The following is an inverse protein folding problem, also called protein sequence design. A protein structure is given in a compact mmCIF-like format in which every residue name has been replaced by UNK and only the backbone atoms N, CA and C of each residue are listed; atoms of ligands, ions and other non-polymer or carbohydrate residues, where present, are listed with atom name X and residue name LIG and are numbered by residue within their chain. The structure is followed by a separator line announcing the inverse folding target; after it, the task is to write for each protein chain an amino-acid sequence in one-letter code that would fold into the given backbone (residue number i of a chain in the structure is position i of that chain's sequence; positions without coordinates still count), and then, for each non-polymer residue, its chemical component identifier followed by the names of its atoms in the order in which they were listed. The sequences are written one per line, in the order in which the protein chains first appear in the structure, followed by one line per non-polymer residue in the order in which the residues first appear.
data_IF_417896663794
#
_entry.id   IF_417896663794
#
_cell.length_a   1.000
_cell.length_b   1.000
_cell.length_c   1.000
_cell.angle_alpha   90.00
_cell.angle_beta   90.00
_cell.angle_gamma   90.00
#
_symmetry.space_group_name_H-M   'P 1'
#
loop_
_entity.id
_entity.type
_entity.pdbx_description
1 polymer ?
#
# COMPACT_ATOMS: atom_id res chain seq x y z
N UNK A 1 1.08 -18.59 6.42
CA UNK A 1 2.85 -18.52 7.68
C UNK A 1 3.41 -17.03 7.17
N UNK A 2 3.79 -16.59 7.82
CA UNK A 2 4.99 -15.63 7.72
C UNK A 2 6.00 -15.90 7.23
N UNK A 3 6.70 -14.80 6.22
CA UNK A 3 7.78 -15.13 5.25
C UNK A 3 8.28 -13.78 5.11
N UNK A 4 7.85 -12.77 6.06
CA UNK A 4 9.00 -11.28 6.28
C UNK A 4 10.59 -11.75 6.34
N UNK A 5 11.19 -12.81 6.74
CA UNK A 5 12.32 -12.84 6.82
C UNK A 5 13.40 -14.17 6.03
N UNK A 6 12.21 -14.56 5.26
CA UNK A 6 12.76 -15.67 4.47
C UNK A 6 12.63 -15.48 2.89
N UNK A 7 13.91 -15.39 2.50
CA UNK A 7 15.09 -15.35 1.63
C UNK A 7 14.74 -16.42 0.60
N UNK A 8 14.94 -17.39 0.90
CA UNK A 8 14.48 -18.91 -0.37
C UNK A 8 13.38 -18.87 -0.73
N UNK A 9 12.81 -18.78 -2.12
CA UNK A 9 11.52 -19.10 -2.12
C UNK A 9 10.83 -20.56 -2.15
N UNK A 10 12.31 -21.42 -2.70
CA UNK A 10 12.48 -22.67 -2.79
C UNK A 10 11.52 -23.31 -1.40
N UNK A 11 12.53 -22.71 -0.26
CA UNK A 11 12.23 -23.38 0.96
C UNK A 11 11.13 -22.90 1.30
N UNK A 12 9.94 -21.90 1.06
CA UNK A 12 9.17 -21.83 1.23
C UNK A 12 8.17 -22.57 0.58
N UNK A 13 8.18 -22.81 -0.78
CA UNK A 13 7.36 -23.94 -1.48
C UNK A 13 7.56 -25.60 -0.75
N UNK A 14 8.65 -25.87 -0.87
CA UNK A 14 8.73 -26.80 0.51
C UNK A 14 8.01 -27.44 1.44
N UNK A 15 8.14 -26.69 2.32
CA UNK A 15 7.87 -26.29 3.42
C UNK A 15 6.35 -26.30 3.49
N UNK A 16 5.63 -25.39 2.51
CA UNK A 16 4.07 -25.31 2.05
C UNK A 16 3.49 -26.75 1.66
N UNK A 17 4.16 -27.36 0.34
CA UNK A 17 3.73 -29.00 0.53
C UNK A 17 3.74 -29.68 1.37
N UNK A 18 4.71 -29.50 2.29
CA UNK A 18 4.95 -30.81 3.57
C UNK A 18 3.54 -30.34 4.71
N UNK A 19 2.55 -29.33 4.42
CA UNK A 19 1.27 -28.73 4.50
C UNK A 19 0.14 -29.61 3.72
N UNK A 20 0.22 -30.06 2.64
CA UNK A 20 -0.49 -30.42 1.75
C UNK A 20 -1.78 -29.29 1.50
N UNK A 21 -1.42 -27.86 0.95
CA UNK A 21 -1.97 -27.11 1.00
C UNK A 21 -2.36 -27.42 -0.38
N UNK A 22 -3.79 -26.95 -0.97
CA UNK A 22 -3.97 -26.88 -2.17
C UNK A 22 -3.62 -25.34 -3.19
N UNK A 23 -3.41 -24.32 -2.59
CA UNK A 23 -3.19 -23.08 -3.15
C UNK A 23 -2.21 -22.33 -2.06
N UNK A 24 -1.85 -21.18 -2.66
CA UNK A 24 -1.20 -20.26 -2.02
C UNK A 24 -1.68 -19.10 -2.38
N UNK A 25 -1.80 -17.93 -1.37
CA UNK A 25 -2.23 -16.54 -1.76
C UNK A 25 -0.60 -16.06 -1.54
N UNK A 26 0.46 -15.15 -2.19
CA UNK A 26 1.15 -14.36 -1.93
C UNK A 26 1.30 -12.99 -1.72
N UNK A 27 0.33 -12.81 -0.35
CA UNK A 27 0.05 -11.20 0.06
C UNK A 27 1.34 -10.54 0.78
N UNK A 28 2.21 -10.28 0.20
CA UNK A 28 3.29 -9.57 0.16
C UNK A 28 3.89 -8.77 -0.79
N UNK A 29 4.50 -7.51 -0.16
CA UNK A 29 4.93 -6.38 -1.29
C UNK A 29 5.90 -6.37 -1.49
N UNK A 30 6.88 -7.01 -0.19
CA UNK A 30 8.46 -7.33 0.35
C UNK A 30 8.98 -8.22 -0.19
N UNK A 31 7.98 -9.18 -0.53
CA UNK A 31 8.83 -10.51 -1.08
C UNK A 31 8.76 -10.14 -2.73
N UNK A 32 10.23 -10.80 -3.61
CA UNK A 32 10.19 -10.45 -4.68
C UNK A 32 9.58 -11.38 -5.31
N UNK A 33 9.01 -11.37 -7.18
CA UNK A 33 8.15 -11.81 -7.71
C UNK A 33 8.42 -13.21 -7.73
N UNK A 34 9.76 -13.77 -8.00
CA UNK A 34 10.18 -15.00 -7.72
C UNK A 34 9.18 -15.86 -6.88
N UNK A 35 9.19 -15.25 -5.95
CA UNK A 35 8.40 -16.37 -4.46
C UNK A 35 7.42 -16.76 -5.65
N UNK A 36 6.26 -16.29 -6.24
CA UNK A 36 4.76 -16.53 -6.38
C UNK A 36 5.35 -17.34 -7.55
N UNK A 37 6.55 -17.10 -8.50
CA UNK A 37 6.28 -18.02 -9.65
C UNK A 37 7.24 -18.94 -9.30
N UNK A 38 8.00 -19.68 -7.89
CA UNK A 38 8.37 -20.75 -7.24
C UNK A 38 7.59 -21.48 -6.85
N UNK A 39 6.56 -20.68 -6.50
CA UNK A 39 4.95 -21.96 -6.27
C UNK A 39 4.51 -22.57 -7.91
N UNK A 40 4.55 -21.78 -8.73
CA UNK A 40 4.05 -21.60 -9.95
C UNK A 40 4.47 -23.10 -10.24
N UNK A 41 5.55 -22.90 -10.39
CA UNK A 41 6.81 -23.67 -11.50
C UNK A 41 6.74 -24.89 -10.69
N UNK A 42 6.18 -25.21 -9.41
CA UNK A 42 6.43 -26.74 -8.48
C UNK A 42 5.24 -27.17 -8.42
N UNK A 43 3.74 -26.77 -9.41
CA UNK A 43 2.51 -27.22 -9.63
C UNK A 43 1.52 -26.74 -8.59
N UNK A 44 1.95 -25.46 -7.81
CA UNK A 44 0.99 -25.37 -7.03
C UNK A 44 0.18 -23.97 -6.96
N UNK A 45 -0.84 -23.71 -6.94
CA UNK A 45 -1.82 -22.78 -7.77
C UNK A 45 -1.54 -21.85 -6.76
N UNK A 46 -1.64 -20.74 -7.20
CA UNK A 46 -1.12 -19.11 -6.90
C UNK A 46 -1.08 -17.70 -7.20
N UNK A 47 -2.09 -17.54 -6.49
CA UNK A 47 -2.28 -16.25 -6.42
C UNK A 47 -1.38 -15.07 -5.83
N UNK A 48 -1.24 -13.81 -6.63
CA UNK A 48 -0.12 -12.75 -5.78
C UNK A 48 -0.88 -11.16 -5.76
N UNK A 49 -0.73 -10.84 -4.42
CA UNK A 49 -1.92 -9.69 -3.83
C UNK A 49 -1.30 -8.74 -4.51
N UNK A 50 -0.16 -8.70 -4.79
CA UNK A 50 0.58 -6.99 -5.47
C UNK A 50 1.48 -7.39 -7.03
N UNK A 51 0.83 -6.48 -7.77
CA UNK A 51 1.37 -6.74 -9.03
C UNK A 51 0.63 -5.47 -9.66
N UNK A 52 1.30 -5.44 -11.02
CA UNK A 52 0.74 -4.30 -12.15
C UNK A 52 -0.31 -5.33 -13.16
N UNK A 53 -0.85 -4.13 -13.58
CA UNK A 53 -1.75 -4.55 -14.90
C UNK A 53 -0.42 -5.03 -15.89
N UNK A 54 -0.89 -6.52 -16.21
CA UNK A 54 0.26 -7.16 -17.47
C UNK A 54 -1.11 -8.17 -18.45
N UNK A 55 -0.87 -7.97 -19.63
CA UNK A 55 -1.60 -8.47 -20.23
C UNK A 55 -0.83 -10.23 -20.11
N UNK A 56 0.10 -10.45 -20.32
CA UNK A 56 0.90 -11.88 -20.03
C UNK A 56 1.42 -11.81 -18.40
N UNK A 57 1.02 -12.12 -17.56
CA UNK A 57 1.04 -12.12 -16.42
C UNK A 57 1.89 -13.16 -15.87
N UNK A 58 2.80 -13.62 -15.30
CA UNK A 58 3.40 -15.19 -14.79
C UNK A 58 2.54 -15.78 -13.97
N UNK A 59 1.89 -14.96 -13.01
CA UNK A 59 0.85 -15.51 -11.89
C UNK A 59 -0.27 -15.21 -12.21
N UNK A 60 -1.63 -15.24 -11.79
CA UNK A 60 -2.63 -14.91 -11.22
C UNK A 60 -2.66 -13.49 -10.25
N UNK A 61 -2.58 -12.56 -10.62
CA UNK A 61 -2.83 -11.13 -9.74
C UNK A 61 -4.19 -10.69 -9.23
N UNK A 62 -4.48 -10.76 -7.97
CA UNK A 62 -5.60 -9.95 -7.64
C UNK A 62 -5.32 -8.75 -6.74
N UNK A 63 -5.60 -7.20 -6.44
CA UNK A 63 -5.71 -6.25 -5.88
C UNK A 63 -6.04 -5.23 -6.17
N UNK A 64 -5.23 -4.36 -6.11
CA UNK A 64 -5.73 -2.76 -6.73
C UNK A 64 -4.28 -2.31 -7.74
N UNK A 65 -4.47 -0.73 -8.40
CA UNK A 65 -3.91 -0.43 -9.17
C UNK A 65 -3.09 0.02 -7.79
N UNK A 66 -1.91 0.22 -7.61
CA UNK A 66 -1.18 0.92 -6.47
C UNK A 66 -0.50 2.35 -7.13
N UNK A 67 -0.46 2.53 -8.40
CA UNK A 67 -0.06 3.71 -8.96
C UNK A 67 -1.45 4.90 -9.28
N UNK A 68 -2.00 3.97 -9.46
CA UNK A 68 -3.44 5.23 -9.53
C UNK A 68 -4.33 5.50 -8.24
N UNK A 69 -3.63 4.74 -7.07
CA UNK A 69 -3.89 4.92 -5.78
C UNK A 69 -2.71 5.98 -5.58
N UNK A 70 -1.90 6.13 -5.60
CA UNK A 70 -0.84 7.36 -5.62
C UNK A 70 -1.11 8.78 -6.32
N UNK A 71 -1.59 8.50 -7.47
CA UNK A 71 -2.57 9.42 -8.08
C UNK A 71 -3.59 9.97 -7.56
N UNK A 72 -4.42 8.90 -7.02
CA UNK A 72 -5.25 9.64 -6.44
C UNK A 72 -5.56 10.45 -4.94
N UNK A 73 -3.90 10.11 -4.26
CA UNK A 73 -3.84 10.74 -3.37
C UNK A 73 -2.87 12.16 -3.75
N UNK A 74 -1.94 12.02 -5.01
CA UNK A 74 -1.65 13.69 -5.45
C UNK A 74 -3.05 14.45 -5.81
N UNK A 75 -3.77 14.10 -6.48
CA UNK A 75 -5.20 14.70 -6.94
C UNK A 75 -5.58 15.62 -5.54
N UNK A 76 -6.37 15.00 -4.90
CA UNK A 76 -6.73 15.22 -3.53
C UNK A 76 -6.26 16.10 -2.69
N UNK A 77 -4.59 16.02 -2.64
CA UNK A 77 -4.06 17.21 -1.62
C UNK A 77 -3.96 18.52 -2.83
N UNK A 78 -3.58 18.21 -4.22
CA UNK A 78 -3.58 19.50 -5.16
C UNK A 78 -4.78 20.29 -5.06
N UNK A 79 -5.92 19.49 -5.17
CA UNK A 79 -7.50 20.05 -4.83
C UNK A 79 -7.75 20.44 -3.79
N UNK A 80 -7.25 20.21 -2.72
CA UNK A 80 -7.33 21.15 -1.93
C UNK A 80 -6.06 22.27 -1.31
N UNK A 81 -5.70 22.62 -2.30
CA UNK A 81 -4.38 23.83 -2.67
C UNK A 81 -3.53 23.75 -1.58
N UNK A 82 -3.20 22.46 -0.79
CA UNK A 82 -1.71 22.62 -0.19
C UNK A 82 -0.47 22.55 -1.17
N UNK A 83 0.38 23.90 -0.96
CA UNK A 83 1.55 24.48 -1.78
C UNK A 83 2.81 23.30 -1.38
N UNK A 84 2.84 22.35 -0.59
CA UNK A 84 3.91 21.18 -0.40
C UNK A 84 3.12 20.51 0.20
N UNK A 85 3.46 19.45 -0.45
CA UNK A 85 3.00 17.33 -0.15
C UNK A 85 4.44 16.37 -0.44
N UNK A 86 3.64 16.02 0.94
CA UNK A 86 4.92 14.62 1.04
C UNK A 86 4.47 13.27 0.81
N UNK A 87 4.99 12.53 0.14
CA UNK A 87 4.93 11.04 0.73
C UNK A 87 5.71 10.44 1.42
N UNK A 88 5.21 9.94 2.27
CA UNK A 88 6.16 8.68 3.13
C UNK A 88 5.60 7.24 3.01
N UNK A 89 6.47 6.69 2.02
CA UNK A 89 5.74 5.20 2.14
C UNK A 89 6.32 4.17 3.22
N UNK A 90 6.33 3.09 3.16
CA UNK A 90 6.65 2.06 3.45
C UNK A 90 8.55 1.83 3.28
N UNK A 91 9.03 0.47 3.22
CA UNK A 91 10.71 0.24 2.98
C UNK A 91 10.53 0.48 1.23
N UNK A 92 11.46 1.07 0.87
CA UNK A 92 12.31 1.91 -0.50
C UNK A 92 11.48 0.57 -1.44
N UNK A 93 12.02 -0.35 -0.91
CA UNK A 93 12.13 -1.72 -1.73
C UNK A 93 11.01 -2.37 -1.68
N UNK A 94 10.00 -1.61 -1.42
CA UNK A 94 8.63 -2.75 -1.58
C UNK A 94 7.81 -2.18 -2.66
N UNK A 95 7.45 -3.25 -3.26
CA UNK A 95 6.75 -2.92 -4.58
C UNK A 95 5.70 -2.00 -4.69
N UNK A 96 4.63 -2.12 -3.43
CA UNK A 96 3.84 -1.25 -3.35
C UNK A 96 3.80 0.37 -3.03
N UNK A 97 4.92 0.69 -2.20
CA UNK A 97 6.13 1.82 -1.86
C UNK A 97 5.68 2.75 -3.61
N UNK A 98 6.51 1.89 -4.36
CA UNK A 98 7.32 1.98 -5.51
C UNK A 98 6.53 2.40 -6.42
N UNK A 99 5.21 1.69 -6.47
CA UNK A 99 4.41 1.82 -7.32
C UNK A 99 3.18 3.14 -6.84
N UNK A 100 2.60 3.34 -5.59
CA UNK A 100 2.15 4.63 -4.90
C UNK A 100 2.65 5.56 -5.40
N UNK A 101 4.17 5.65 -4.57
CA UNK A 101 5.05 6.54 -4.86
C UNK A 101 5.10 7.52 -6.49
N UNK A 102 5.57 6.11 -7.32
CA UNK A 102 5.58 6.45 -9.07
C UNK A 102 4.02 7.27 -9.11
N UNK A 103 2.62 7.11 -9.15
CA UNK A 103 1.86 7.34 -9.38
C UNK A 103 1.59 8.57 -8.63
N UNK A 104 1.75 8.84 -7.74
CA UNK A 104 1.39 10.03 -6.50
C UNK A 104 2.77 11.20 -7.43
N UNK A 105 3.96 11.05 -8.00
CA UNK A 105 4.77 11.62 -8.26
C UNK A 105 4.80 11.89 -9.95
N UNK A 106 3.72 10.94 -10.91
CA UNK A 106 3.72 11.49 -11.66
C UNK A 106 2.37 12.59 -11.91
N UNK A 107 1.18 12.11 -11.42
CA UNK A 107 0.39 13.25 -10.91
C UNK A 107 0.59 14.50 -10.01
N UNK A 108 1.43 14.71 -9.66
CA UNK A 108 1.95 15.53 -8.78
C UNK A 108 2.49 16.68 -10.28
N UNK A 109 3.36 15.92 -10.95
CA UNK A 109 4.23 16.85 -12.02
C UNK A 109 2.99 17.57 -13.21
N UNK A 110 2.29 17.18 -12.86
CA UNK A 110 0.69 17.60 -13.66
C UNK A 110 0.95 19.60 -12.74
N UNK A 111 1.01 19.32 -11.40
CA UNK A 111 0.68 20.44 -10.51
C UNK A 111 2.30 21.22 -10.20
N UNK A 112 2.78 21.80 -10.92
CA UNK A 112 4.08 22.48 -10.90
C UNK A 112 4.01 23.06 -9.56
N UNK A 113 3.21 24.12 -9.37
CA UNK A 113 3.01 24.87 -8.25
C UNK A 113 3.29 24.24 -7.13
N UNK A 114 3.05 23.12 -6.88
CA UNK A 114 2.84 22.14 -5.77
C UNK A 114 4.38 21.62 -5.59
N UNK A 115 5.01 21.99 -4.00
CA UNK A 115 6.45 21.16 -3.84
C UNK A 115 6.14 19.94 -3.47
N UNK A 116 6.80 19.14 -4.04
CA UNK A 116 6.76 17.44 -3.75
C UNK A 116 7.84 17.23 -2.38
N UNK A 117 7.63 16.33 -1.62
CA UNK A 117 8.52 15.76 -1.06
C UNK A 117 8.72 14.40 -0.70
N UNK A 118 9.48 13.23 -0.52
CA UNK A 118 9.42 12.03 0.13
C UNK A 118 10.43 11.45 0.87
N UNK A 119 9.76 10.33 1.65
CA UNK A 119 10.36 9.97 2.40
C UNK A 119 9.99 8.13 2.89
N UNK A 120 10.90 7.55 3.67
CA UNK A 120 10.92 5.85 3.30
C UNK A 120 10.66 5.69 4.95
N UNK A 121 9.64 4.65 5.87
CA UNK A 121 9.79 4.19 6.44
C UNK A 121 10.28 2.80 6.65
N UNK A 122 11.27 2.31 7.55
CA UNK A 122 11.69 1.34 7.83
C UNK A 122 11.10 -0.07 7.50
N UNK A 123 9.41 0.08 8.04
CA UNK A 123 8.64 -1.02 7.65
C UNK A 123 7.29 -0.39 7.43
N UNK A 124 6.47 -1.72 7.59
CA UNK A 124 4.83 -1.05 7.76
C UNK A 124 4.51 -1.38 8.88
N UNK A 125 4.98 -0.46 9.97
CA UNK A 125 4.16 -0.72 11.45
C UNK A 125 4.13 0.79 12.13
N UNK A 126 3.58 0.85 13.69
CA UNK A 126 3.25 2.08 14.06
C UNK A 126 4.43 3.01 14.19
N UNK A 127 5.10 2.23 14.73
CA UNK A 127 6.22 2.40 15.16
C UNK A 127 8.00 2.66 14.23
N UNK A 128 7.56 2.64 12.93
CA UNK A 128 8.45 2.76 12.21
C UNK A 128 7.98 3.82 11.25
N UNK A 129 6.92 4.14 11.56
CA UNK A 129 6.33 5.73 10.69
C UNK A 129 5.84 6.79 11.92
N UNK A 130 6.20 6.49 13.10
CA UNK A 130 6.45 7.14 14.00
C UNK A 130 7.73 8.14 14.24
N UNK A 131 8.58 6.94 14.27
CA UNK A 131 10.33 7.14 13.82
C UNK A 131 10.81 8.40 12.63
N UNK A 132 10.27 7.73 11.50
CA UNK A 132 10.01 8.43 10.46
C UNK A 132 9.30 9.70 10.23
N UNK A 133 8.45 10.05 10.84
CA UNK A 133 8.02 11.71 11.06
C UNK A 133 8.72 12.07 12.20
N UNK A 134 9.12 11.97 12.99
CA UNK A 134 10.20 12.58 14.08
C UNK A 134 11.39 12.86 13.58
N UNK A 135 11.91 11.74 12.81
CA UNK A 135 12.91 12.41 12.00
C UNK A 135 12.95 13.20 10.72
N UNK A 136 11.38 13.77 10.12
CA UNK A 136 11.65 14.51 9.31
C UNK A 136 11.28 15.90 10.27
N UNK A 137 10.40 16.10 11.32
CA UNK A 137 10.65 16.93 11.94
C UNK A 137 11.36 17.59 12.95
N UNK A 138 12.89 16.65 13.41
CA UNK A 138 14.24 16.89 13.37
C UNK A 138 15.19 17.71 12.35
N UNK A 139 14.97 17.40 11.02
CA UNK A 139 15.51 17.37 9.92
C UNK A 139 15.24 18.78 9.20
N UNK A 140 14.09 19.59 9.55
CA UNK A 140 13.67 20.68 8.89
C UNK A 140 12.35 20.86 8.63
N UNK A 141 11.86 22.09 7.70
CA UNK A 141 11.13 21.87 7.26
C UNK A 141 9.94 20.89 6.53
N UNK A 142 8.80 21.00 7.30
CA UNK A 142 7.82 19.80 6.91
C UNK A 142 6.92 20.51 5.72
N UNK A 143 5.97 19.29 4.65
CA UNK A 143 5.12 19.25 3.95
C UNK A 143 3.89 20.28 4.53
N UNK A 144 2.96 20.60 4.19
CA UNK A 144 1.84 20.91 4.55
C UNK A 144 0.88 19.62 4.79
N UNK A 145 0.94 18.75 4.15
CA UNK A 145 0.50 17.14 3.70
C UNK A 145 1.03 16.49 3.32
N UNK A 146 0.86 14.97 3.69
CA UNK A 146 1.22 13.36 3.92
C UNK A 146 0.49 12.65 3.21
N UNK A 147 1.07 12.15 2.12
CA UNK A 147 0.36 11.01 1.72
C UNK A 147 1.38 9.68 2.58
N UNK A 148 0.68 8.84 3.61
CA UNK A 148 1.38 7.77 3.90
C UNK A 148 0.51 6.78 3.36
N UNK A 149 2.17 5.69 3.32
CA UNK A 149 1.85 4.33 2.28
C UNK A 149 0.70 3.82 3.03
N UNK A 150 0.46 3.48 4.28
CA UNK A 150 -0.39 3.17 5.04
C UNK A 150 -0.80 3.20 5.90
N UNK A 151 -2.35 2.81 6.74
CA UNK A 151 -2.69 3.34 8.13
C UNK A 151 -2.20 3.03 9.11
N UNK A 152 -1.28 2.05 9.50
CA UNK A 152 -0.49 2.26 10.48
C UNK A 152 0.60 3.06 10.71
N UNK A 153 1.21 3.49 8.94
CA UNK A 153 2.31 4.19 9.06
C UNK A 153 1.58 5.31 9.37
N UNK A 154 0.53 6.06 8.80
CA UNK A 154 -0.58 7.09 9.17
C UNK A 154 -0.55 7.53 10.56
N UNK A 155 -0.95 6.34 11.69
CA UNK A 155 -1.62 6.33 12.84
C UNK A 155 0.17 7.04 13.42
N UNK A 156 1.17 6.28 13.32
CA UNK A 156 2.69 6.78 13.86
C UNK A 156 2.50 7.84 13.97
N UNK A 157 2.76 8.34 12.17
CA UNK A 157 2.71 9.63 11.84
C UNK A 157 2.03 10.53 12.76
N UNK A 158 0.63 9.95 12.90
CA UNK A 158 -0.22 11.60 13.60
C UNK A 158 0.57 11.41 15.22
N UNK A 159 0.80 10.14 16.16
CA UNK A 159 1.78 9.98 17.36
C UNK A 159 2.42 11.03 17.21
N UNK A 160 3.71 10.98 16.34
CA UNK A 160 5.01 11.57 16.22
C UNK A 160 4.71 13.60 16.30
N UNK A 161 3.45 14.19 15.32
CA UNK A 161 2.90 15.45 15.10
C UNK A 161 2.59 15.62 16.36
N UNK A 162 1.65 14.86 17.14
CA UNK A 162 0.81 15.24 18.07
C UNK A 162 1.59 15.51 19.45
N UNK A 163 3.18 14.45 19.66
CA UNK A 163 4.33 14.99 20.69
C UNK A 163 4.67 16.08 20.33
N UNK A 164 4.96 16.40 18.82
CA UNK A 164 5.73 17.50 18.63
C UNK A 164 4.60 18.96 18.72
N UNK A 165 3.35 18.76 19.59
CA UNK A 165 2.53 19.87 18.96
C UNK A 165 1.72 20.54 17.95
N UNK A 166 2.29 19.69 17.12
CA UNK A 166 1.23 19.87 15.61
C UNK A 166 -0.22 19.79 15.75
N UNK A 167 -0.67 20.48 14.93
CA UNK A 167 -2.21 20.19 14.33
C UNK A 167 -2.44 19.33 13.37
N UNK A 168 -3.24 18.19 13.85
CA UNK A 168 -3.60 17.70 11.97
C UNK A 168 -5.24 18.19 12.66
N UNK A 169 -5.85 18.50 11.02
CA UNK A 169 -5.31 18.70 9.84
C UNK A 169 -5.18 20.36 9.70
N UNK A 170 -4.73 21.29 10.53
CA UNK A 170 -4.71 22.75 10.62
C UNK A 170 -3.22 22.93 10.12
N UNK A 171 -1.69 22.36 10.82
CA UNK A 171 -0.79 22.69 10.54
C UNK A 171 -0.17 21.80 9.69
N UNK A 172 -0.58 20.10 9.70
CA UNK A 172 -0.21 19.29 8.80
C UNK A 172 -1.53 18.12 8.43
N UNK A 173 -1.82 17.97 7.07
CA UNK A 173 -2.58 17.22 7.18
C UNK A 173 -1.89 15.75 6.58
N UNK A 174 -2.73 14.69 7.02
CA UNK A 174 -2.47 13.47 6.69
C UNK A 174 -3.84 12.50 5.77
N UNK A 175 -3.14 11.83 4.57
CA UNK A 175 -4.05 10.87 4.10
C UNK A 175 -3.33 9.60 4.41
N UNK A 176 -3.98 8.66 4.50
CA UNK A 176 -3.58 6.90 4.73
C UNK A 176 -3.69 6.11 3.51
N UNK A 177 -3.61 4.96 3.62
CA UNK A 177 -4.00 3.79 2.71
C UNK A 177 -4.69 2.73 3.29
N UNK A 178 -5.57 1.82 2.98
CA UNK A 178 -5.80 0.74 3.28
C UNK A 178 -7.54 0.75 3.86
N UNK A 179 -7.88 2.02 4.34
CA UNK A 179 -9.52 2.03 5.34
C UNK A 179 -9.53 1.33 6.45
N UNK A 180 -8.33 1.02 7.35
CA UNK A 180 -8.42 -0.40 8.08
C UNK A 180 -9.28 0.28 8.93
N UNK A 181 -9.53 -0.56 10.18
CA UNK A 181 -10.81 -0.46 11.01
C UNK A 181 -10.51 0.71 12.33
N UNK A 182 -9.26 0.82 12.31
CA UNK A 182 -8.32 1.79 13.39
C UNK A 182 -8.69 3.12 12.98
N UNK A 183 -8.58 3.22 11.10
CA UNK A 183 -8.93 4.63 10.58
C UNK A 183 -9.59 5.58 10.96
N UNK A 184 -10.96 5.29 11.30
CA UNK A 184 -12.68 5.03 11.53
C UNK A 184 -12.57 5.85 12.83
N UNK A 185 -11.64 5.58 13.94
CA UNK A 185 -11.94 5.42 14.74
C UNK A 185 -12.10 7.36 15.39
N UNK A 186 -12.33 7.53 16.46
CA UNK A 186 -12.81 8.92 16.32
C UNK A 186 -11.40 9.57 16.77
N UNK A 187 -10.64 9.20 18.07
CA UNK A 187 -9.32 9.67 18.14
C UNK A 187 -8.38 9.78 16.87
N UNK A 188 -8.55 9.06 15.76
CA UNK A 188 -7.73 9.00 14.46
C UNK A 188 -8.39 9.40 13.52
N UNK A 189 -9.90 9.48 13.55
CA UNK A 189 -10.28 10.05 12.35
C UNK A 189 -9.43 10.05 10.95
N UNK A 190 -8.42 9.10 10.01
CA UNK A 190 -8.04 9.00 9.32
C UNK A 190 -8.47 9.25 7.84
N UNK A 191 -8.38 10.16 7.08
CA UNK A 191 -8.52 10.41 5.74
C UNK A 191 -7.91 9.27 5.18
N UNK A 192 -8.36 8.52 4.12
CA UNK A 192 -7.91 7.41 3.77
C UNK A 192 -7.89 6.72 2.35
N UNK A 193 -7.16 6.29 1.31
CA UNK A 193 -7.53 4.95 0.19
C UNK A 193 -8.39 3.87 0.89
N UNK A 194 -9.33 3.80 0.61
CA UNK A 194 -10.08 2.58 1.13
C UNK A 194 -9.80 1.59 -0.28
N UNK A 195 -9.56 0.20 0.01
CA UNK A 195 -9.40 -1.20 -0.92
C UNK A 195 -10.61 -1.69 -0.82
N UNK A 196 -11.21 -2.77 -1.91
CA UNK A 196 -12.42 -3.12 -2.00
C UNK A 196 -11.86 -4.29 -1.01
N UNK A 197 -11.40 -4.90 -0.45
CA UNK A 197 -10.99 -5.73 0.47
C UNK A 197 -11.73 -7.50 0.33
N UNK A 198 -13.11 -6.85 0.37
CA UNK A 198 -13.81 -8.19 0.31
C UNK A 198 -13.88 -8.60 -1.13
N UNK A 199 -14.20 -7.71 -1.81
CA UNK A 199 -14.20 -8.48 -3.79
C UNK A 199 -12.81 -8.56 -4.26
N UNK A 200 -11.87 -8.72 -3.34
CA UNK A 200 -10.07 -8.63 -3.09
C UNK A 200 -10.16 -10.20 -2.79
N UNK A 201 -10.53 -10.11 -1.45
CA UNK A 201 -11.09 -11.78 -0.67
C UNK A 201 -11.45 -12.90 -1.55
N UNK A 202 -13.00 -12.54 -2.12
CA UNK A 202 -13.81 -13.00 -2.99
C UNK A 202 -13.09 -13.97 -4.22
N UNK A 203 -11.97 -12.86 -4.91
CA UNK A 203 -11.72 -12.87 -6.25
C UNK A 203 -10.85 -13.92 -5.86
N UNK A 204 -9.44 -13.92 -4.74
CA UNK A 204 -8.47 -14.72 -4.70
C UNK A 204 -8.78 -16.17 -4.72
N UNK A 205 -10.22 -16.75 -3.83
CA UNK A 205 -10.85 -17.82 -3.77
C UNK A 205 -11.43 -18.45 -4.59
N UNK A 206 -12.22 -17.55 -5.25
CA UNK A 206 -12.67 -18.10 -6.63
C UNK A 206 -11.73 -18.42 -7.64
N UNK A 207 -10.48 -17.50 -7.57
CA UNK A 207 -9.17 -17.94 -8.43
C UNK A 207 -8.76 -19.45 -8.15
N UNK A 208 -8.68 -19.49 -7.09
CA UNK A 208 -7.42 -20.32 -6.36
C UNK A 208 -8.19 -21.90 -6.57
N UNK A 209 -10.21 -21.45 -6.50
CA UNK A 209 -10.88 -23.00 -6.68
C UNK A 209 -10.76 -23.05 -8.20
N UNK A 210 -10.75 -22.10 -9.24
CA UNK A 210 -10.89 -22.47 -10.62
C UNK A 210 -9.64 -23.26 -11.14
N UNK A 211 -8.32 -23.01 -10.88
CA UNK A 211 -7.40 -23.55 -10.99
C UNK A 211 -6.99 -24.86 -10.36
N UNK A 212 -8.05 -24.89 -8.83
CA UNK A 212 -8.20 -26.54 -8.84
C UNK A 212 -8.71 -27.47 -9.70
N UNK A 213 -9.85 -27.04 -10.28
CA UNK A 213 -10.75 -27.56 -11.46
C UNK A 213 -10.31 -27.53 -12.66
N UNK A 214 -9.75 -26.32 -13.14
CA UNK A 214 -8.91 -26.01 -14.41
C UNK A 214 -7.27 -25.54 -13.81
N UNK A 215 -6.12 -26.77 -13.85
CA UNK A 215 -5.23 -26.95 -13.59
C UNK A 215 -4.19 -25.89 -14.59
N UNK A 216 -4.33 -26.09 -15.93
CA UNK A 216 -3.79 -25.62 -17.21
C UNK A 216 -4.52 -24.05 -17.59
N UNK A 217 -5.18 -23.60 -16.47
CA UNK A 217 -5.66 -22.17 -16.97
C UNK A 217 -4.77 -21.01 -16.76
N UNK A 218 -5.12 -20.39 -17.93
CA UNK A 218 -4.14 -18.94 -18.29
C UNK A 218 -4.23 -18.13 -16.77
N UNK A 219 -2.59 -17.56 -16.66
CA UNK A 219 -2.81 -16.21 -15.38
C UNK A 219 -3.58 -15.28 -15.89
N UNK A 220 -4.36 -14.39 -15.03
CA UNK A 220 -5.25 -13.48 -15.40
C UNK A 220 -5.12 -12.56 -13.99
N UNK A 221 -5.18 -10.81 -14.49
CA UNK A 221 -4.79 -10.13 -13.72
C UNK A 221 -6.07 -9.14 -13.40
N UNK A 222 -7.00 -9.16 -11.95
CA UNK A 222 -7.96 -8.54 -11.54
C UNK A 222 -7.70 -7.51 -10.84
N UNK A 223 -7.98 -6.61 -11.24
CA UNK A 223 -8.00 -5.26 -10.15
C UNK A 223 -8.87 -4.34 -10.16
N UNK A 224 -9.27 -3.75 -8.56
CA UNK A 224 -9.78 -3.55 -8.47
C UNK A 224 -9.70 -1.96 -7.95
N UNK A 225 -11.19 -1.23 -8.36
CA UNK A 225 -10.64 0.26 -8.18
C UNK A 225 -11.07 0.59 -6.44
N UNK A 226 -10.05 1.37 -6.16
CA UNK A 226 -10.05 1.86 -4.82
C UNK A 226 -11.27 3.48 -4.97
N UNK A 227 -11.12 3.74 -3.44
CA UNK A 227 -11.96 5.09 -3.18
C UNK A 227 -11.25 5.81 -2.22
N UNK A 228 -11.51 7.02 -2.31
CA UNK A 228 -11.72 7.97 -1.10
C UNK A 228 -12.42 7.41 -0.02
N UNK A 229 -12.16 7.75 1.15
CA UNK A 229 -12.55 7.81 2.49
C UNK A 229 -12.39 9.10 3.04
N UNK A 230 -13.20 10.14 3.06
CA UNK A 230 -13.24 11.72 3.51
C UNK A 230 -13.19 11.30 5.40
N UNK A 231 -12.35 11.96 6.21
CA UNK A 231 -12.39 12.12 7.37
C UNK A 231 -11.83 12.73 7.74
N UNK A 232 -11.69 13.45 9.47
CA UNK A 232 -11.06 14.35 9.65
C UNK A 232 -9.57 15.15 9.57
N UNK A 233 -9.05 13.90 9.06
CA UNK A 233 -6.98 14.75 8.96
C UNK A 233 -6.67 15.38 7.85
N UNK A 234 -7.51 15.79 6.87
CA UNK A 234 -7.14 16.55 5.66
C UNK A 234 -8.06 18.04 5.78
N UNK A 235 -7.62 19.41 5.57
CA UNK A 235 -7.91 20.37 5.08
C UNK A 235 -9.45 19.78 4.71
N UNK A 236 -10.80 20.98 4.64
CA UNK A 236 -11.54 20.81 4.23
C UNK A 236 -11.64 21.46 2.40
N UNK A 237 -11.99 20.76 1.46
CA UNK A 237 -12.15 21.41 0.06
C UNK A 237 -12.61 22.81 0.05
N UNK A 238 -12.07 23.69 -0.57
CA UNK A 238 -12.37 25.01 -0.78
C UNK A 238 -13.80 25.08 -1.19
#
# INVERSE_FOLDING_TARGET
MNLSDEQDALTSVRRLKQYSVDGVIVSSSTLPPEFSKAFRDAGVPVVNSFGRFSTTPDVHVVGVDNSECGSMAARELAARGYASVGFMGGPETATSTQDRFRGFSQELAKHPDVARRHSFASDYSFDAGRAEMQRLIADGPLAEAYFCGDDVLSIGALSALADAGLNVPRDIGIIGFNDMEMARWENINLTTIGQPIEQIIHSYVELIVAMLDDPDRYPEVRLFPCKMVERGTLRPVP
#
